data_IF_779906298065
#
_entry.id   IF_779906298065
#
_cell.length_a   1.000
_cell.length_b   1.000
_cell.length_c   1.000
_cell.angle_alpha   90.00
_cell.angle_beta   90.00
_cell.angle_gamma   90.00
#
_symmetry.space_group_name_H-M   'P 1'
#
loop_
_entity.id
_entity.type
_entity.pdbx_description
1 polymer ?
#
# COMPACT_ATOMS: atom_id res chain seq x y z
N UNK A 1 -11.85 16.79 10.46
CA UNK A 1 -11.20 15.76 10.87
C UNK A 1 -10.68 14.31 10.65
N UNK A 2 -11.84 13.65 10.83
CA UNK A 2 -11.72 11.74 10.98
C UNK A 2 -12.20 11.99 9.60
N UNK A 3 -12.83 12.48 8.60
CA UNK A 3 -13.05 12.74 7.44
C UNK A 3 -11.70 12.29 6.42
N UNK A 4 -10.78 13.39 6.02
CA UNK A 4 -9.89 13.61 5.70
C UNK A 4 -8.68 12.27 6.06
N UNK A 5 -8.56 11.71 7.45
CA UNK A 5 -8.22 10.57 7.78
C UNK A 5 -8.66 9.54 7.34
N UNK A 6 -9.91 9.44 7.13
CA UNK A 6 -10.76 8.05 6.18
C UNK A 6 -10.34 8.09 4.83
N UNK A 7 -10.66 8.97 4.30
CA UNK A 7 -10.33 9.49 2.99
C UNK A 7 -8.63 9.14 2.47
N UNK A 8 -7.56 9.49 3.05
CA UNK A 8 -6.08 9.07 3.23
C UNK A 8 -5.56 7.85 3.35
N UNK A 9 -6.80 6.82 4.36
CA UNK A 9 -6.34 5.21 4.97
C UNK A 9 -7.05 5.18 3.38
N UNK A 10 -8.39 4.99 3.18
CA UNK A 10 -9.78 4.74 1.68
C UNK A 10 -8.41 4.80 0.63
N UNK A 11 -7.40 5.80 0.33
CA UNK A 11 -7.36 5.86 -0.95
C UNK A 11 -5.15 5.14 -0.67
N UNK A 12 -5.10 4.79 0.31
CA UNK A 12 -3.94 4.06 0.53
C UNK A 12 -4.24 2.43 0.03
N UNK A 13 -5.44 2.03 0.65
CA UNK A 13 -5.82 0.74 0.98
C UNK A 13 -6.42 0.65 -0.58
N UNK A 14 -7.01 1.23 -1.38
CA UNK A 14 -7.60 0.63 -2.55
C UNK A 14 -6.69 0.46 -3.92
N UNK A 15 -4.79 1.48 -3.43
CA UNK A 15 -4.10 1.36 -3.94
C UNK A 15 -3.62 -0.29 -4.03
N UNK A 16 -3.30 -0.22 -2.70
CA UNK A 16 -2.85 -1.84 -2.52
C UNK A 16 -3.44 -2.94 -2.74
N UNK A 17 -4.34 -2.76 -2.50
CA UNK A 17 -5.26 -3.93 -3.34
C UNK A 17 -5.74 -3.84 -4.66
N UNK A 18 -5.15 -2.77 -5.74
CA UNK A 18 -4.63 -2.89 -6.99
C UNK A 18 -3.28 -3.24 -7.34
N UNK A 19 -2.00 -3.25 -6.81
CA UNK A 19 -0.92 -3.50 -6.82
C UNK A 19 -1.28 -5.10 -6.56
N UNK A 20 -2.02 -5.79 -5.78
CA UNK A 20 -2.08 -6.85 -5.12
C UNK A 20 -3.37 -7.77 -6.62
N UNK A 21 -4.10 -7.22 -6.36
CA UNK A 21 -4.97 -7.60 -7.96
C UNK A 21 -3.54 -7.63 -9.36
N UNK A 22 -3.24 -7.23 -9.49
CA UNK A 22 -2.31 -7.33 -10.52
C UNK A 22 -0.71 -7.91 -10.41
N UNK A 23 -1.32 -8.50 -9.30
CA UNK A 23 0.35 -9.47 -8.76
C UNK A 23 1.55 -8.46 -8.91
N UNK A 24 1.48 -7.66 -8.38
CA UNK A 24 2.67 -6.91 -8.40
C UNK A 24 3.44 -6.82 -6.60
N UNK A 25 2.88 -7.31 -6.03
CA UNK A 25 2.75 -7.79 -4.45
C UNK A 25 2.54 -9.08 -4.02
N UNK A 26 3.01 -9.56 -2.88
CA UNK A 26 2.67 -10.47 -2.69
C UNK A 26 1.26 -10.73 -1.46
N UNK A 27 0.64 -11.98 -1.11
CA UNK A 27 -0.59 -11.63 -0.18
C UNK A 27 -0.11 -11.35 1.36
N UNK A 28 1.35 -11.79 1.19
CA UNK A 28 2.07 -11.54 2.52
C UNK A 28 2.63 -10.07 2.30
N UNK A 29 2.95 -8.98 1.70
CA UNK A 29 3.46 -8.41 1.39
C UNK A 29 1.98 -7.21 1.73
N UNK A 30 0.84 -7.23 0.84
CA UNK A 30 -0.11 -6.70 0.86
C UNK A 30 -0.67 -7.04 2.50
N UNK A 31 -0.88 -7.96 3.26
CA UNK A 31 -1.26 -7.94 4.63
C UNK A 31 -0.12 -7.18 5.50
N UNK A 32 1.32 -7.23 5.23
CA UNK A 32 1.98 -6.53 6.20
C UNK A 32 1.55 -5.04 5.52
N UNK A 33 1.68 -4.46 4.53
CA UNK A 33 1.69 -2.89 4.32
C UNK A 33 0.13 -2.56 4.76
N UNK A 34 -0.64 -3.54 4.71
CA UNK A 34 -1.99 -3.12 5.00
C UNK A 34 -2.14 -2.79 6.76
N UNK A 35 -1.69 -3.84 7.05
CA UNK A 35 -1.56 -3.27 8.80
C UNK A 35 -0.68 -1.88 9.01
N UNK A 36 0.24 -1.95 8.32
CA UNK A 36 1.15 -0.35 8.60
C UNK A 36 0.20 0.39 8.13
N UNK A 37 -0.67 0.95 7.03
CA UNK A 37 -1.84 1.52 6.69
C UNK A 37 -2.85 1.98 8.06
N UNK A 38 -3.45 0.79 8.49
CA UNK A 38 -4.07 0.81 9.14
C UNK A 38 -3.65 1.26 10.57
N UNK A 39 -2.42 1.44 10.93
CA UNK A 39 -1.39 1.79 12.35
C UNK A 39 -1.20 3.58 11.51
N UNK A 40 -1.48 3.69 10.53
CA UNK A 40 -1.18 5.09 10.09
C UNK A 40 0.43 5.14 10.03
N UNK A 41 0.99 4.33 9.49
CA UNK A 41 2.61 4.36 9.45
C UNK A 41 3.27 5.72 7.91
N UNK A 42 1.84 5.74 6.65
CA UNK A 42 2.22 6.32 6.35
C UNK A 42 1.36 7.92 6.28
N UNK A 43 1.92 8.89 5.54
CA UNK A 43 1.46 10.32 5.24
C UNK A 43 0.75 10.20 3.95
N UNK A 44 0.45 9.39 3.05
CA UNK A 44 0.27 9.89 1.86
C UNK A 44 0.07 8.33 0.73
N UNK A 45 -0.30 8.05 -0.55
CA UNK A 45 -0.61 6.83 -1.36
C UNK A 45 1.37 6.71 -1.48
N UNK A 46 2.15 7.90 -2.03
CA UNK A 46 3.19 8.12 -2.68
C UNK A 46 3.91 7.70 -1.39
N UNK A 47 4.12 7.82 -0.49
CA UNK A 47 4.86 7.26 0.99
C UNK A 47 5.04 5.64 0.95
N UNK A 48 3.72 5.51 0.86
CA UNK A 48 3.99 3.87 0.74
C UNK A 48 4.21 2.91 -0.18
N UNK A 49 3.94 3.67 -1.48
CA UNK A 49 4.73 3.15 -2.67
C UNK A 49 6.10 3.15 -2.41
N UNK A 50 6.80 4.44 -2.39
CA UNK A 50 7.92 4.63 -1.80
C UNK A 50 8.63 3.37 -1.25
N UNK A 51 7.86 3.36 0.28
CA UNK A 51 8.31 2.03 1.05
C UNK A 51 8.24 1.15 0.70
N UNK A 52 6.98 0.20 -0.73
CA UNK A 52 7.37 -0.75 -1.37
C UNK A 52 8.10 -0.98 -2.00
N UNK A 53 8.84 0.12 -2.98
CA UNK A 53 10.20 0.24 -3.75
C UNK A 53 10.99 -0.04 -2.84
N UNK A 54 11.60 1.10 -1.97
CA UNK A 54 12.94 0.29 -1.18
C UNK A 54 13.03 -0.44 -0.64
N UNK A 55 12.09 -1.60 -0.13
CA UNK A 55 11.78 -2.23 0.70
C UNK A 55 11.83 -3.55 -0.50
N UNK A 56 12.03 -3.15 -1.99
CA UNK A 56 12.08 -4.42 -3.06
C UNK A 56 10.66 -5.58 -2.95
N UNK A 57 9.73 -4.78 -2.72
CA UNK A 57 8.16 -5.77 -2.31
C UNK A 57 7.65 -5.75 -3.38
N UNK A 58 7.78 -4.78 -4.32
CA UNK A 58 6.88 -4.83 -5.35
C UNK A 58 7.69 -5.31 -6.83
N UNK A 59 7.08 -7.04 -6.67
CA UNK A 59 7.51 -7.38 -7.90
C UNK A 59 7.33 -6.86 -9.44
N UNK A 60 8.50 -6.48 -10.38
CA UNK A 60 8.12 -6.04 -11.43
C UNK A 60 7.58 -7.53 -12.23
N UNK A 61 6.28 -7.06 -12.95
CA UNK A 61 5.95 -7.95 -13.70
C UNK A 61 6.72 -8.42 -14.77
N UNK A 62 7.37 -9.95 -14.41
CA UNK A 62 7.79 -10.38 -15.71
C UNK A 62 7.07 -10.18 -17.02
N UNK A 63 7.33 -9.80 -17.56
CA UNK A 63 6.67 -9.29 -19.04
C UNK A 63 7.50 -9.86 -19.88
#
# INVERSE_FOLDING_TARGET
RKEQWMIRVRAQRRRLKELRDRGLITRATYRKVYMMVKAGAFKSVASMMEYLTQNNLIRRPLI
#
